data_IF_712802091521
#
_entry.id   IF_712802091521
#
_cell.length_a   1.000
_cell.length_b   1.000
_cell.length_c   1.000
_cell.angle_alpha   90.00
_cell.angle_beta   90.00
_cell.angle_gamma   90.00
#
_symmetry.space_group_name_H-M   'P 1'
#
loop_
_entity.id
_entity.type
_entity.pdbx_description
1 polymer ?
#
# COMPACT_ATOMS: atom_id res chain seq x y z
N UNK A 1 10.70 -1.48 -14.13
CA UNK A 1 9.37 -1.93 -13.81
C UNK A 1 8.96 -2.26 -15.35
N UNK A 2 9.04 -1.33 -16.26
CA UNK A 2 7.95 -1.55 -17.79
C UNK A 2 8.48 -2.67 -18.76
N UNK A 3 10.12 -2.92 -18.50
CA UNK A 3 10.16 -4.18 -19.28
C UNK A 3 9.62 -5.50 -18.79
N UNK A 4 10.04 -5.70 -17.28
CA UNK A 4 8.70 -7.00 -16.54
C UNK A 4 7.32 -6.61 -16.93
N UNK A 5 6.59 -5.36 -16.68
CA UNK A 5 5.05 -5.58 -17.45
C UNK A 5 5.29 -5.91 -18.49
N UNK A 6 5.84 -5.42 -19.89
CA UNK A 6 5.58 -6.09 -20.79
C UNK A 6 5.65 -7.29 -21.03
N UNK A 7 7.08 -8.36 -20.22
CA UNK A 7 7.22 -9.50 -20.64
C UNK A 7 6.25 -10.42 -19.94
N UNK A 8 5.41 -9.70 -18.78
CA UNK A 8 4.47 -10.49 -18.23
C UNK A 8 3.34 -10.66 -18.83
N UNK A 9 3.13 -9.15 -19.98
CA UNK A 9 1.84 -8.90 -20.66
C UNK A 9 2.06 -9.98 -22.21
N UNK A 10 3.29 -10.31 -22.44
CA UNK A 10 3.30 -10.82 -23.22
C UNK A 10 3.36 -12.14 -23.39
N UNK A 11 3.50 -12.74 -22.01
CA UNK A 11 2.90 -14.22 -21.69
C UNK A 11 1.32 -14.15 -21.75
N UNK A 12 0.74 -13.18 -21.41
CA UNK A 12 -0.84 -13.36 -20.62
C UNK A 12 -1.55 -13.49 -22.28
N UNK A 13 -0.63 -12.53 -23.82
CA UNK A 13 -1.11 -13.10 -25.08
C UNK A 13 -2.52 -12.28 -24.98
N UNK A 14 -2.58 -10.78 -24.25
CA UNK A 14 -3.91 -10.02 -24.32
C UNK A 14 -3.11 -8.88 -24.68
N UNK A 15 -4.35 -8.03 -25.27
CA UNK A 15 -3.52 -6.52 -25.38
C UNK A 15 -3.98 -5.79 -23.83
N UNK A 16 -2.81 -5.06 -24.03
CA UNK A 16 -2.78 -3.95 -22.64
C UNK A 16 -3.86 -3.08 -23.55
N UNK A 17 -4.94 -3.25 -22.43
CA UNK A 17 -5.66 -1.43 -22.51
C UNK A 17 -6.63 -1.60 -21.32
N UNK A 18 -7.09 -0.07 -20.88
CA UNK A 18 -7.75 0.23 -20.13
C UNK A 18 -8.94 -0.67 -19.52
N UNK A 19 -8.93 -0.89 -18.35
CA UNK A 19 -9.72 -1.80 -17.35
C UNK A 19 -10.88 -1.45 -16.38
N UNK A 20 -11.97 -1.30 -16.52
CA UNK A 20 -12.87 -1.07 -15.92
C UNK A 20 -13.78 -2.42 -14.57
N UNK A 21 -13.80 -2.05 -13.67
CA UNK A 21 -14.12 -3.18 -12.51
C UNK A 21 -15.31 -2.11 -12.08
N UNK A 22 -16.83 -3.10 -12.14
CA UNK A 22 -17.67 -2.75 -11.27
C UNK A 22 -17.19 -3.26 -10.05
N UNK A 23 -17.66 -2.30 -9.22
CA UNK A 23 -17.76 -2.72 -7.77
C UNK A 23 -18.50 -1.44 -7.01
N UNK A 24 -19.38 -2.90 -6.68
CA UNK A 24 -20.92 -2.14 -5.86
C UNK A 24 -21.58 -0.71 -6.36
N UNK A 25 -21.77 -0.92 -7.79
CA UNK A 25 -22.71 0.51 -8.54
C UNK A 25 -21.46 1.38 -8.36
N UNK A 26 -20.13 1.04 -8.27
CA UNK A 26 -19.26 2.39 -9.04
C UNK A 26 -18.03 1.70 -9.98
N UNK A 27 -17.44 2.52 -10.62
CA UNK A 27 -16.59 1.98 -12.08
C UNK A 27 -15.02 2.35 -11.26
N UNK A 28 -14.66 1.42 -11.11
CA UNK A 28 -12.89 1.70 -10.63
C UNK A 28 -12.14 1.46 -12.05
N UNK A 29 -11.51 2.46 -12.68
CA UNK A 29 -10.97 2.82 -14.23
C UNK A 29 -9.39 2.08 -13.54
N UNK A 30 -9.24 1.44 -14.33
CA UNK A 30 -6.79 1.04 -14.46
C UNK A 30 -6.57 1.70 -15.99
N UNK A 31 -5.22 2.48 -15.66
CA UNK A 31 -5.67 3.29 -17.41
C UNK A 31 -4.71 2.08 -17.86
N UNK A 32 -4.06 1.23 -17.45
CA UNK A 32 -2.65 -0.02 -18.13
C UNK A 32 -3.28 -1.47 -17.74
N UNK A 33 -3.69 -2.42 -17.96
CA UNK A 33 -4.09 -3.68 -17.47
C UNK A 33 -4.17 -4.91 -19.03
N UNK A 34 -3.74 -5.57 -18.55
CA UNK A 34 -3.16 -6.74 -19.64
C UNK A 34 -3.57 -7.94 -19.34
N UNK A 35 -4.30 -9.40 -19.57
CA UNK A 35 -5.22 -10.49 -18.87
C UNK A 35 -5.74 -10.12 -17.22
N UNK A 36 -4.51 -11.01 -16.52
CA UNK A 36 -4.81 -10.67 -15.31
C UNK A 36 -3.33 -9.89 -14.53
N UNK A 37 -3.02 -9.25 -15.25
CA UNK A 37 -1.73 -8.15 -14.81
C UNK A 37 -2.41 -7.06 -14.87
N UNK A 38 -2.20 -5.82 -14.23
CA UNK A 38 -2.70 -4.70 -13.83
C UNK A 38 -1.20 -4.10 -13.92
N UNK A 39 -1.33 -2.59 -14.13
CA UNK A 39 0.05 -1.98 -14.17
C UNK A 39 -0.85 -0.49 -13.14
N UNK A 40 -0.72 -0.15 -12.27
CA UNK A 40 -1.45 1.09 -11.56
C UNK A 40 -0.28 2.05 -11.04
N UNK A 41 -0.87 2.82 -10.59
CA UNK A 41 0.00 4.25 -9.71
C UNK A 41 -0.93 4.24 -8.81
N UNK A 42 0.03 4.85 -7.86
CA UNK A 42 -0.30 5.21 -6.23
C UNK A 42 -1.32 5.69 -6.54
N UNK A 43 -1.75 7.05 -7.28
CA UNK A 43 -2.74 7.64 -7.18
C UNK A 43 -3.90 7.62 -7.82
N UNK A 44 -3.91 6.48 -8.42
CA UNK A 44 -5.14 5.54 -8.88
C UNK A 44 -5.52 4.47 -7.61
N UNK A 45 -5.19 4.43 -6.85
CA UNK A 45 -4.98 2.94 -5.94
C UNK A 45 -5.60 3.45 -4.58
N UNK A 46 -4.71 4.36 -3.97
CA UNK A 46 -4.82 5.10 -2.58
C UNK A 46 -5.20 6.75 -2.84
N UNK A 47 -5.43 7.75 -3.83
CA UNK A 47 -5.04 9.14 -3.42
C UNK A 47 -7.07 9.23 -4.12
N UNK A 48 -7.68 8.26 -5.03
CA UNK A 48 -8.55 7.86 -4.68
C UNK A 48 -9.78 7.20 -3.70
N UNK A 49 -11.13 8.11 -3.32
CA UNK A 49 -11.75 7.11 -2.07
C UNK A 49 -12.39 5.78 -2.48
N UNK A 50 -11.38 4.85 -2.25
CA UNK A 50 -11.42 3.49 -2.67
C UNK A 50 -11.31 3.08 -1.41
N UNK A 51 -12.25 1.87 -1.02
CA UNK A 51 -12.12 0.91 0.12
C UNK A 51 -11.81 -0.41 -0.01
N UNK A 52 -12.55 -1.15 1.06
CA UNK A 52 -11.95 -2.68 0.81
C UNK A 52 -12.51 -3.55 -0.22
N UNK A 53 -13.82 -2.81 -0.46
CA UNK A 53 -14.36 -3.66 -1.51
C UNK A 53 -14.05 -3.89 -2.83
N UNK A 54 -13.67 -2.48 -3.54
CA UNK A 54 -12.89 -2.12 -4.59
C UNK A 54 -11.38 -2.75 -4.64
N UNK A 55 -10.64 -2.48 -3.46
CA UNK A 55 -9.13 -3.67 -3.13
C UNK A 55 -9.60 -5.03 -3.64
N UNK A 56 -10.78 -5.62 -3.29
CA UNK A 56 -11.26 -7.23 -2.86
C UNK A 56 -11.36 -7.35 -4.69
N UNK A 57 -12.09 -6.70 -5.28
CA UNK A 57 -12.51 -6.97 -6.56
C UNK A 57 -11.15 -6.58 -7.79
N UNK A 58 -10.46 -5.59 -7.53
CA UNK A 58 -9.59 -5.96 -7.74
C UNK A 58 -8.60 -6.80 -7.67
N UNK A 59 -8.05 -7.78 -6.64
CA UNK A 59 -7.42 -8.86 -5.86
C UNK A 59 -8.66 -10.06 -6.85
N UNK A 60 -9.57 -9.83 -7.20
CA UNK A 60 -10.44 -11.12 -7.86
C UNK A 60 -9.75 -11.13 -8.89
N UNK A 61 -9.65 -10.29 -9.67
CA UNK A 61 -9.66 -9.92 -11.46
C UNK A 61 -8.04 -9.89 -11.72
N UNK A 62 -6.95 -9.60 -11.13
CA UNK A 62 -5.82 -9.96 -10.88
C UNK A 62 -4.60 -10.51 -10.33
N UNK A 63 -3.93 -11.32 -10.64
CA UNK A 63 -2.74 -11.98 -10.45
C UNK A 63 -1.66 -11.50 -9.65
N UNK A 64 -0.93 -10.31 -10.75
CA UNK A 64 -0.27 -9.55 -10.76
C UNK A 64 -0.45 -8.27 -10.55
N UNK A 65 -0.26 -7.27 -10.12
CA UNK A 65 -0.47 -5.97 -9.76
C UNK A 65 0.90 -5.10 -9.37
N UNK A 66 1.19 -4.17 -10.60
CA UNK A 66 1.93 -3.35 -10.82
C UNK A 66 1.57 -1.86 -9.71
N UNK A 67 2.39 -1.46 -8.78
CA UNK A 67 2.13 -0.39 -7.75
C UNK A 67 3.23 0.89 -8.08
N UNK A 68 3.11 1.70 -8.84
CA UNK A 68 4.34 2.63 -9.08
C UNK A 68 4.12 4.01 -8.09
N UNK A 69 4.93 4.70 -7.74
CA UNK A 69 5.23 5.85 -7.24
C UNK A 69 4.51 5.97 -5.66
N UNK A 70 5.07 4.89 -5.25
CA UNK A 70 4.46 4.88 -3.34
C UNK A 70 5.40 5.94 -3.06
N UNK A 71 4.69 6.70 -2.35
CA UNK A 71 5.39 8.42 -1.68
C UNK A 71 5.15 7.43 -0.42
N UNK A 72 6.87 8.45 0.61
CA UNK A 72 6.79 7.82 1.99
C UNK A 72 5.67 8.61 2.24
N UNK A 73 4.78 7.88 3.86
CA UNK A 73 3.92 8.54 4.23
C UNK A 73 3.87 9.34 5.16
N UNK A 74 3.44 10.62 5.15
CA UNK A 74 3.71 11.43 6.42
C UNK A 74 2.52 11.93 6.86
N UNK A 75 2.55 13.12 7.42
CA UNK A 75 1.23 13.60 8.12
C UNK A 75 -0.15 13.83 6.63
N UNK A 76 0.56 14.42 5.88
CA UNK A 76 -0.41 14.75 5.13
C UNK A 76 -1.24 13.85 4.20
N UNK A 77 -0.89 12.40 4.78
CA UNK A 77 -1.17 10.94 3.46
C UNK A 77 -1.37 10.29 4.83
N UNK A 78 -1.68 10.40 5.57
CA UNK A 78 -2.34 9.34 6.42
C UNK A 78 -3.42 8.42 6.29
N UNK A 79 -4.78 8.84 5.77
CA UNK A 79 -5.82 8.56 4.50
C UNK A 79 -5.42 7.55 3.64
N UNK A 80 -4.38 8.00 2.95
CA UNK A 80 -3.48 7.03 1.96
C UNK A 80 -3.02 6.16 2.45
N UNK A 81 -2.11 6.32 3.77
CA UNK A 81 -1.38 5.36 3.93
C UNK A 81 -2.57 4.63 4.68
N UNK A 82 -3.58 4.70 5.47
CA UNK A 82 -4.52 3.45 5.80
C UNK A 82 -4.93 2.75 4.50
N UNK A 83 -5.11 3.40 3.52
CA UNK A 83 -5.72 2.96 2.43
C UNK A 83 -4.69 1.64 1.70
N UNK A 84 -3.91 2.21 1.85
CA UNK A 84 -2.55 1.47 1.47
C UNK A 84 -2.28 -0.15 2.35
N UNK A 85 -2.63 0.51 3.89
CA UNK A 85 -2.71 -0.93 4.58
C UNK A 85 -3.72 -1.92 4.10
N UNK A 86 -4.83 -1.37 4.06
CA UNK A 86 -6.43 -2.39 3.30
C UNK A 86 -6.06 -2.58 2.40
N UNK A 87 -5.28 -1.96 1.23
CA UNK A 87 -4.85 -2.67 -0.27
C UNK A 87 -4.00 -3.92 0.06
N UNK A 88 -2.80 -3.55 0.87
CA UNK A 88 -2.03 -4.52 1.39
C UNK A 88 -2.48 -6.02 1.94
N UNK A 89 -3.40 -5.66 2.17
CA UNK A 89 -4.17 -6.99 3.93
C UNK A 89 -5.09 -7.50 2.36
N UNK A 90 -5.54 -7.35 1.60
CA UNK A 90 -6.63 -7.78 0.61
C UNK A 90 -5.96 -8.62 -0.52
N UNK A 91 -4.62 -7.83 -0.60
CA UNK A 91 -3.53 -8.74 -1.55
C UNK A 91 -2.84 -9.46 -0.91
N UNK A 92 -2.72 -9.54 -0.13
CA UNK A 92 -2.28 -11.01 0.80
C UNK A 92 -3.20 -11.96 0.99
N UNK A 93 -4.15 -11.53 1.71
CA UNK A 93 -5.51 -12.57 1.88
C UNK A 93 -5.56 -13.46 1.14
N UNK A 94 -5.35 -12.92 -0.34
CA UNK A 94 -6.30 -13.43 -1.97
C UNK A 94 -4.92 -14.09 -2.43
N UNK A 95 -3.63 -13.65 -1.87
CA UNK A 95 -2.73 -14.30 -2.28
C UNK A 95 -1.60 -13.51 -4.01
N UNK A 96 -2.46 -12.51 -4.05
CA UNK A 96 -1.98 -11.38 -5.18
C UNK A 96 -0.36 -10.83 -4.92
N UNK A 97 0.30 -11.27 -6.49
CA UNK A 97 1.52 -10.67 -6.28
C UNK A 97 1.43 -9.10 -7.10
N UNK A 98 2.16 -8.91 -5.91
CA UNK A 98 2.47 -7.15 -5.88
C UNK A 98 4.19 -6.93 -6.35
N UNK A 99 4.08 -6.17 -7.20
CA UNK A 99 6.04 -5.43 -8.01
C UNK A 99 5.34 -3.69 -7.63
N UNK A 100 6.18 -3.23 -6.44
CA UNK A 100 6.19 -2.03 -6.08
C UNK A 100 7.15 -1.06 -6.70
N UNK A 101 7.34 -0.07 -6.61
CA UNK A 101 8.75 1.27 -6.31
C UNK A 101 7.74 2.26 -5.47
N UNK A 102 8.35 2.07 -4.60
CA UNK A 102 8.74 3.10 -3.38
C UNK A 102 9.18 4.01 -3.48
N UNK A 103 9.65 5.25 -3.03
CA UNK A 103 10.43 6.48 -2.87
C UNK A 103 11.43 6.05 -1.68
N UNK A 104 11.08 5.35 -0.86
CA UNK A 104 12.03 4.87 0.21
C UNK A 104 12.16 3.61 0.40
N UNK A 105 13.12 2.50 0.85
CA UNK A 105 13.00 1.28 1.21
C UNK A 105 11.21 1.19 2.09
N UNK A 106 11.37 -0.14 1.75
CA UNK A 106 10.27 -0.91 2.52
C UNK A 106 9.58 -0.63 4.36
N UNK A 107 11.25 -0.65 4.88
CA UNK A 107 11.22 -0.24 6.09
C UNK A 107 11.09 1.29 6.54
N UNK A 108 11.29 2.03 5.80
CA UNK A 108 11.06 3.54 5.83
C UNK A 108 9.77 4.16 5.57
N UNK A 109 9.15 3.22 4.68
CA UNK A 109 8.13 3.94 4.33
C UNK A 109 7.17 4.60 4.69
N UNK A 110 6.73 4.61 6.11
CA UNK A 110 5.94 4.89 7.38
C UNK A 110 7.12 5.74 8.08
N UNK A 111 6.83 6.93 8.35
CA UNK A 111 7.55 7.73 9.22
C UNK A 111 7.45 7.79 10.21
N UNK A 112 8.11 6.55 11.42
CA UNK A 112 8.03 6.41 12.78
C UNK A 112 8.92 7.32 13.60
N UNK A 113 8.32 8.69 14.13
CA UNK A 113 8.53 9.02 15.11
C UNK A 113 8.70 8.08 16.38
N UNK A 114 9.86 7.75 16.77
CA UNK A 114 9.80 7.03 18.25
C UNK A 114 9.77 8.17 19.11
N UNK A 115 8.88 8.16 20.06
CA UNK A 115 8.66 8.61 21.04
C UNK A 115 9.52 7.77 22.13
N UNK A 116 10.84 7.99 21.79
CA UNK A 116 11.71 7.52 22.95
C UNK A 116 11.34 8.15 24.44
N UNK A 117 10.87 7.21 25.64
CA UNK A 117 10.38 7.87 26.39
C UNK A 117 10.51 8.94 27.54
N UNK A 118 11.86 9.78 26.99
CA UNK A 118 12.64 10.75 27.38
C UNK A 118 11.58 11.81 26.98
N UNK A 119 10.97 12.02 25.65
CA UNK A 119 10.20 13.16 25.18
C UNK A 119 8.97 13.16 25.93
N UNK A 120 8.02 12.38 26.48
CA UNK A 120 6.73 12.13 27.39
C UNK A 120 7.20 13.34 28.56
N UNK A 121 8.41 12.98 29.47
CA UNK A 121 8.97 13.73 30.49
C UNK A 121 9.16 14.82 30.08
N UNK A 122 10.13 15.42 28.93
CA UNK A 122 10.25 16.55 28.47
C UNK A 122 8.82 17.73 27.82
N UNK A 123 7.55 17.21 27.34
CA UNK A 123 6.39 17.32 27.14
C UNK A 123 5.61 17.85 27.94
N UNK A 124 5.53 17.06 28.99
CA UNK A 124 5.17 17.32 30.78
C UNK A 124 5.58 18.63 30.83
N UNK A 125 7.11 18.74 30.83
CA UNK A 125 7.75 20.16 30.79
C UNK A 125 7.52 21.34 30.45
N UNK A 126 7.35 21.06 29.03
CA UNK A 126 7.13 22.17 28.25
C UNK A 126 5.79 23.07 27.99
N UNK A 127 5.13 22.32 28.86
CA UNK A 127 3.82 22.27 29.10
C UNK A 127 3.59 23.42 30.33
N UNK A 128 4.08 23.10 31.40
CA UNK A 128 4.33 23.68 32.07
C UNK A 128 5.14 24.59 32.10
N UNK A 129 6.28 25.10 31.46
CA UNK A 129 6.95 26.22 30.77
C UNK A 129 6.11 26.89 29.61
N UNK A 130 5.10 26.98 28.80
CA UNK A 130 4.37 27.35 28.44
C UNK A 130 5.38 27.20 26.74
N UNK A 131 5.91 26.90 26.17
CA UNK A 131 6.73 26.68 24.94
C UNK A 131 5.47 26.38 24.00
N UNK A 132 5.21 27.41 22.96
CA UNK A 132 4.39 27.16 21.62
C UNK A 132 4.70 25.55 21.32
N UNK A 133 3.60 24.93 21.08
CA UNK A 133 3.52 23.53 20.66
C UNK A 133 3.49 23.53 19.79
N UNK A 134 3.29 24.73 18.38
CA UNK A 134 4.19 24.52 16.82
C UNK A 134 4.81 23.42 16.56
N UNK A 135 5.91 23.22 17.48
CA UNK A 135 6.46 21.71 17.00
C UNK A 135 6.78 20.66 17.60
N UNK A 136 5.73 19.92 18.44
CA UNK A 136 5.50 18.97 18.80
C UNK A 136 4.39 17.81 18.67
N UNK A 137 3.51 18.49 17.50
CA UNK A 137 2.25 17.97 16.96
C UNK A 137 2.38 17.14 15.61
N UNK A 138 3.69 16.61 15.97
CA UNK A 138 4.12 16.28 14.09
C UNK A 138 4.45 14.57 14.49
N UNK A 139 4.73 14.92 15.88
CA UNK A 139 5.50 13.61 16.91
C UNK A 139 4.23 12.38 17.37
N UNK A 140 2.98 12.66 17.61
CA UNK A 140 1.40 12.06 17.99
C UNK A 140 1.07 11.38 16.96
N UNK A 141 1.31 11.14 15.77
CA UNK A 141 0.27 11.27 14.58
C UNK A 141 0.18 9.93 13.68
N UNK A 142 0.75 9.28 14.05
CA UNK A 142 1.07 7.29 14.38
C UNK A 142 0.41 6.43 15.60
N UNK A 143 0.91 6.99 16.70
CA UNK A 143 1.03 6.83 17.90
C UNK A 143 -0.14 6.00 18.83
N UNK A 144 -1.06 5.67 17.53
CA UNK A 144 -2.41 4.58 18.35
C UNK A 144 -1.46 3.20 17.71
N UNK A 145 -1.06 2.48 19.44
CA UNK A 145 -0.77 0.99 19.49
C UNK A 145 -1.08 0.33 17.60
N UNK A 146 -2.43 0.33 17.23
CA UNK A 146 -3.08 -0.13 16.36
C UNK A 146 -2.82 -0.18 15.31
N UNK A 147 -2.14 1.52 15.20
CA UNK A 147 -1.58 1.88 13.60
C UNK A 147 -0.02 1.72 13.51
N UNK A 148 0.51 1.54 14.80
CA UNK A 148 2.02 0.63 14.45
C UNK A 148 2.19 -0.99 14.19
N UNK A 149 1.13 -1.40 14.88
CA UNK A 149 0.44 -2.91 14.60
C UNK A 149 0.29 -3.13 13.32
N UNK A 150 -0.78 -2.32 12.86
CA UNK A 150 -1.09 -2.19 11.65
C UNK A 150 0.34 -2.06 10.38
N UNK A 151 0.96 -1.24 10.96
CA UNK A 151 2.12 -0.68 9.50
C UNK A 151 2.96 -2.14 10.09
N UNK A 152 3.50 -2.46 11.18
CA UNK A 152 4.32 -3.76 11.27
C UNK A 152 4.35 -4.85 10.53
N UNK A 153 2.50 -5.12 10.40
CA UNK A 153 1.48 -6.36 9.68
C UNK A 153 2.16 -6.23 8.71
N UNK A 154 2.03 -4.93 7.95
CA UNK A 154 1.92 -4.81 6.54
C UNK A 154 3.24 -4.83 5.91
N UNK A 155 4.23 -4.44 6.52
CA UNK A 155 6.00 -4.77 6.28
C UNK A 155 6.11 -5.92 6.34
N UNK A 156 5.67 -6.94 7.59
CA UNK A 156 5.82 -8.26 7.44
C UNK A 156 5.57 -8.77 6.16
N UNK A 157 3.66 -8.79 6.19
CA UNK A 157 3.49 -8.83 4.97
C UNK A 157 3.76 -9.04 3.29
N UNK A 158 4.36 -7.78 2.96
CA UNK A 158 5.25 -7.18 2.19
C UNK A 158 6.25 -7.86 1.87
N UNK A 159 7.12 -8.21 2.87
CA UNK A 159 8.69 -9.24 3.29
C UNK A 159 8.25 -10.48 3.22
N UNK A 160 7.03 -11.17 3.32
CA UNK A 160 7.37 -12.67 2.90
C UNK A 160 6.67 -12.45 1.51
N UNK A 161 5.34 -11.58 0.82
CA UNK A 161 5.36 -11.57 -0.50
C UNK A 161 6.23 -11.72 -1.61
N UNK A 162 7.84 -11.05 -0.80
CA UNK A 162 8.71 -11.45 -2.04
C UNK A 162 9.85 -13.03 -1.63
N UNK A 163 8.99 -13.36 -1.20
CA UNK A 163 9.36 -15.05 -1.20
C UNK A 163 9.08 -15.69 -2.18
N UNK A 164 9.79 -16.74 -2.77
CA UNK A 164 9.40 -17.57 -3.92
C UNK A 164 7.95 -18.25 -3.64
N UNK A 165 8.03 -18.95 -2.50
CA UNK A 165 6.88 -19.81 -1.84
C UNK A 165 5.63 -19.25 -1.88
N UNK A 166 5.16 -17.91 -1.91
CA UNK A 166 4.24 -16.72 -1.80
C UNK A 166 3.93 -16.97 -3.34
N UNK A 167 4.97 -16.81 -4.42
CA UNK A 167 4.77 -16.58 -5.87
C UNK A 167 4.55 -17.28 -6.33
N UNK A 168 4.59 -18.59 -5.82
CA UNK A 168 4.03 -20.26 -6.38
C UNK A 168 2.56 -20.43 -5.79
N UNK A 169 1.92 -19.95 -5.03
CA UNK A 169 0.81 -20.54 -4.57
C UNK A 169 -0.35 -19.75 -5.32
N UNK A 170 -0.36 -19.20 -5.98
CA UNK A 170 -1.47 -18.05 -6.98
C UNK A 170 -1.82 -18.43 -7.97
N UNK A 171 -0.59 -19.08 -8.59
CA UNK A 171 -0.36 -19.48 -10.28
C UNK A 171 -2.12 -20.54 -10.39
N UNK A 172 -3.16 -19.42 -10.92
CA UNK A 172 -4.20 -20.01 -11.63
C UNK A 172 -4.27 -20.96 -12.97
N UNK A 173 -3.09 -20.95 -13.36
CA UNK A 173 -2.66 -21.39 -14.81
C UNK A 173 -2.45 -22.77 -14.65
N UNK A 174 -2.56 -23.59 -13.39
CA UNK A 174 -2.52 -24.56 -12.85
C UNK A 174 -4.17 -25.73 -13.28
N UNK A 175 -5.00 -24.45 -12.97
CA UNK A 175 -5.97 -25.39 -13.34
C UNK A 175 -7.14 -24.92 -14.43
#
# INVERSE_FOLDING_TARGET
MDKLFDELAQKQNDLTRPRILKVQGRELRLNKACGTVADCTFEELCERPLGASDYLELSKNFDTIFLRNIPQFTLANRTQGRRFITLIDNFYDLKVRIICSASTPISSLFLHQHHDSELEQSRILMDDLGLSQDSAEGLSMFTGEEEIFAFQRTISRLTEMQTEQYWNERDRTKK
#
